data_IF_516429568141
#
_entry.id   IF_516429568141
#
_cell.length_a   1.000
_cell.length_b   1.000
_cell.length_c   1.000
_cell.angle_alpha   90.00
_cell.angle_beta   90.00
_cell.angle_gamma   90.00
#
_symmetry.space_group_name_H-M   'P 1'
#
loop_
_entity.id
_entity.type
_entity.pdbx_description
1 polymer ?
#
# COMPACT_ATOMS: atom_id res chain seq x y z
N UNK A 1 -26.10 -11.68 8.40
CA UNK A 1 -25.18 -12.64 8.34
C UNK A 1 -24.11 -11.79 6.80
N UNK A 2 -24.71 -10.97 6.34
CA UNK A 2 -23.97 -10.09 5.54
C UNK A 2 -22.64 -9.22 6.46
N UNK A 3 -22.55 -8.95 7.39
CA UNK A 3 -21.55 -8.50 7.79
C UNK A 3 -20.37 -8.85 8.44
N UNK A 4 -20.44 -10.79 8.62
CA UNK A 4 -19.31 -11.38 8.83
C UNK A 4 -18.80 -11.79 7.48
N UNK A 5 -19.67 -11.90 6.10
CA UNK A 5 -19.08 -11.53 4.79
C UNK A 5 -18.42 -11.12 4.58
N UNK A 6 -18.41 -9.30 4.62
CA UNK A 6 -17.87 -8.23 4.52
C UNK A 6 -16.81 -8.22 5.57
N UNK A 7 -16.86 -8.50 6.68
CA UNK A 7 -15.98 -8.77 7.56
C UNK A 7 -14.64 -9.62 6.71
N UNK A 8 -14.92 -10.65 6.45
CA UNK A 8 -14.27 -11.64 5.97
C UNK A 8 -13.57 -11.36 4.93
N UNK A 9 -14.29 -10.51 3.64
CA UNK A 9 -13.88 -9.74 2.29
C UNK A 9 -12.72 -8.85 3.03
N UNK A 10 -12.62 -8.15 3.57
CA UNK A 10 -11.96 -6.94 4.09
C UNK A 10 -10.82 -7.22 4.44
N UNK A 11 -10.96 -8.59 5.22
CA UNK A 11 -9.53 -8.76 5.88
C UNK A 11 -9.28 -9.79 5.00
N UNK A 12 -9.65 -10.64 3.88
CA UNK A 12 -8.70 -11.18 3.24
C UNK A 12 -8.31 -10.17 1.96
N UNK A 13 -8.66 -9.04 1.57
CA UNK A 13 -8.44 -7.93 0.61
C UNK A 13 -7.00 -6.93 1.30
N UNK A 14 -7.15 -7.00 2.50
CA UNK A 14 -5.84 -6.54 3.35
C UNK A 14 -4.88 -7.43 4.02
N UNK A 15 -5.43 -8.71 3.81
CA UNK A 15 -3.99 -10.08 3.61
C UNK A 15 -3.22 -9.94 2.39
N UNK A 16 -4.12 -10.08 1.12
CA UNK A 16 -3.30 -9.48 -0.24
C UNK A 16 -2.35 -8.61 0.16
N UNK A 17 -3.26 -7.16 0.21
CA UNK A 17 -2.47 -5.77 0.01
C UNK A 17 -1.52 -5.90 1.25
N UNK A 18 -1.36 -6.66 2.15
CA UNK A 18 -0.08 -5.98 3.24
C UNK A 18 1.20 -7.31 2.48
N UNK A 19 0.28 -8.54 2.13
CA UNK A 19 1.22 -9.45 1.24
C UNK A 19 1.88 -8.68 0.29
N UNK A 20 1.42 -8.72 -0.45
CA UNK A 20 1.75 -7.64 -1.68
C UNK A 20 2.33 -6.18 -1.81
N UNK A 21 1.85 -5.30 -0.88
CA UNK A 21 1.90 -4.03 -0.98
C UNK A 21 3.01 -3.74 0.08
N UNK A 22 3.58 -4.48 0.81
CA UNK A 22 4.64 -4.51 1.48
C UNK A 22 5.90 -4.61 0.80
N UNK A 23 6.05 -5.50 -0.46
CA UNK A 23 7.26 -5.39 -1.09
C UNK A 23 6.91 -4.53 -2.06
N UNK A 24 5.79 -3.49 -2.43
CA UNK A 24 6.06 -2.54 -2.78
C UNK A 24 6.63 -1.29 -2.04
N UNK A 25 6.31 -1.37 -0.94
CA UNK A 25 6.99 -0.23 -0.05
C UNK A 25 8.61 -0.23 0.31
N UNK A 26 8.68 -1.23 0.41
CA UNK A 26 10.00 -2.84 0.26
C UNK A 26 10.94 -1.97 -0.52
N UNK A 27 10.76 -2.24 -1.83
CA UNK A 27 11.49 -2.20 -3.20
C UNK A 27 11.44 -0.75 -3.63
N UNK A 28 9.95 0.05 -3.42
CA UNK A 28 10.79 1.53 -3.54
C UNK A 28 11.66 2.69 -2.78
N UNK A 29 11.53 1.68 -1.16
CA UNK A 29 12.60 2.18 -0.22
C UNK A 29 13.55 1.83 -0.61
N UNK A 30 14.30 0.70 -0.94
CA UNK A 30 15.49 -0.06 -1.40
C UNK A 30 15.94 0.73 -2.89
N UNK A 31 15.41 0.90 -3.36
CA UNK A 31 15.36 1.80 -4.71
C UNK A 31 15.99 3.26 -3.86
N UNK A 32 15.67 3.90 -2.93
CA UNK A 32 15.90 5.30 -2.37
C UNK A 32 17.51 5.26 -2.02
N UNK A 33 17.52 3.86 -1.36
CA UNK A 33 18.93 3.59 -0.46
C UNK A 33 19.92 3.29 -1.68
N UNK A 34 19.49 2.50 -2.53
CA UNK A 34 20.93 2.10 -3.65
C UNK A 34 20.96 3.16 -4.68
N UNK A 35 20.00 4.02 -4.72
CA UNK A 35 20.49 5.04 -5.94
C UNK A 35 20.33 6.64 -5.03
N UNK A 36 21.40 7.21 -5.14
CA UNK A 36 21.53 8.54 -4.80
C UNK A 36 21.25 9.47 -6.37
N UNK A 37 20.83 8.94 -6.98
CA UNK A 37 19.96 9.65 -8.19
C UNK A 37 18.85 10.90 -7.32
N UNK A 38 18.69 12.33 -7.30
CA UNK A 38 18.07 12.96 -6.70
C UNK A 38 16.29 13.07 -6.92
N UNK A 39 16.55 12.50 -8.26
CA UNK A 39 15.32 12.62 -9.46
C UNK A 39 14.24 10.88 -8.80
N UNK A 40 15.41 10.19 -8.74
CA UNK A 40 14.80 8.99 -8.10
C UNK A 40 14.22 8.75 -6.87
N UNK A 41 14.82 9.33 -6.34
CA UNK A 41 14.44 9.66 -4.74
C UNK A 41 12.72 10.50 -4.99
N UNK A 42 12.97 11.26 -5.27
CA UNK A 42 11.57 11.94 -5.33
C UNK A 42 10.86 11.16 -6.21
N UNK A 43 10.32 10.69 -6.55
CA UNK A 43 9.66 10.17 -7.66
C UNK A 43 9.36 8.66 -7.46
N UNK A 44 10.26 7.87 -6.33
CA UNK A 44 9.92 6.71 -5.42
C UNK A 44 9.17 6.96 -3.79
N UNK A 45 9.95 8.48 -3.51
CA UNK A 45 9.29 8.75 -2.37
C UNK A 45 7.33 9.27 -2.66
N UNK A 46 7.21 9.63 -3.71
CA UNK A 46 6.03 9.98 -4.78
C UNK A 46 5.13 8.89 -4.70
N UNK A 47 5.32 7.92 -5.45
CA UNK A 47 5.21 6.29 -4.90
C UNK A 47 4.51 5.87 -3.75
N UNK A 48 5.37 6.02 -3.23
CA UNK A 48 5.28 5.52 -1.76
C UNK A 48 3.46 5.87 -0.95
N UNK A 49 4.18 7.48 -1.65
CA UNK A 49 3.04 8.53 -0.72
C UNK A 49 1.54 8.22 -1.51
N UNK A 50 1.96 7.71 -2.73
CA UNK A 50 0.26 7.49 -3.72
C UNK A 50 -0.35 6.35 -3.03
N UNK A 51 0.41 5.37 -3.35
CA UNK A 51 0.38 3.61 -2.56
C UNK A 51 -0.46 3.79 -1.24
N UNK A 52 0.21 4.78 0.38
CA UNK A 52 -0.19 4.93 1.20
C UNK A 52 -1.63 5.97 1.12
N UNK A 53 -1.65 6.61 0.28
CA UNK A 53 -3.32 7.42 -0.07
C UNK A 53 -4.40 6.44 -0.35
N UNK A 54 -3.44 5.60 -1.77
CA UNK A 54 -5.12 4.67 -1.73
C UNK A 54 -4.66 3.76 -0.89
N UNK A 55 -4.34 3.00 -0.05
CA UNK A 55 -4.64 2.17 0.81
C UNK A 55 -5.32 3.03 1.76
N UNK A 56 -4.98 4.17 2.17
CA UNK A 56 -6.37 5.19 3.20
C UNK A 56 -7.77 4.90 3.07
N UNK A 57 -7.27 5.57 1.59
CA UNK A 57 -9.15 5.55 1.27
C UNK A 57 -9.65 4.47 0.71
N UNK A 58 -8.90 3.05 0.46
CA UNK A 58 -9.23 1.83 0.40
C UNK A 58 -10.07 1.47 1.98
N UNK A 59 -8.97 1.24 2.70
CA UNK A 59 -9.61 1.49 4.15
C UNK A 59 -11.00 2.22 4.56
N UNK A 60 -10.72 3.18 4.30
CA UNK A 60 -11.90 4.10 4.76
C UNK A 60 -13.29 3.83 3.92
N UNK A 61 -13.07 3.48 2.70
CA UNK A 61 -14.16 2.86 1.80
C UNK A 61 -14.86 1.44 2.30
N UNK A 62 -13.69 0.60 2.82
CA UNK A 62 -13.90 -0.74 2.57
C UNK A 62 -14.54 -0.99 3.86
N UNK A 63 -13.98 -0.04 5.00
CA UNK A 63 -14.34 0.12 6.33
C UNK A 63 -16.16 1.12 6.23
N UNK A 64 -17.23 1.13 5.67
CA UNK A 64 -18.13 1.68 5.61
C UNK A 64 -18.71 0.59 4.82
#
# INVERSE_FOLDING_TARGET
MDLFFISNMIKNIISTFFQNGIWVVGFFYFLIKIFDNKTLKIFSKYIIIVVLVLLFFHSVLVSI
#
